data_IF_999506106948
#
_entry.id   IF_999506106948
#
_cell.length_a   1.000
_cell.length_b   1.000
_cell.length_c   1.000
_cell.angle_alpha   90.00
_cell.angle_beta   90.00
_cell.angle_gamma   90.00
#
_symmetry.space_group_name_H-M   'P 1'
#
loop_
_entity.id
_entity.type
_entity.pdbx_description
1 polymer ?
#
# COMPACT_ATOMS: atom_id res chain seq x y z
N UNK A 1 19.87 -24.46 -29.28
CA UNK A 1 20.04 -25.33 -28.13
C UNK A 1 18.51 -25.99 -28.34
N UNK A 2 18.89 -27.49 -27.76
CA UNK A 2 17.76 -28.51 -27.51
C UNK A 2 16.54 -27.73 -27.37
N UNK A 3 15.29 -27.78 -27.62
CA UNK A 3 13.96 -26.99 -27.46
C UNK A 3 13.76 -27.42 -25.82
N UNK A 4 14.17 -28.47 -25.57
CA UNK A 4 13.93 -28.96 -24.07
C UNK A 4 14.92 -28.18 -23.15
N UNK A 5 15.99 -27.78 -23.69
CA UNK A 5 16.80 -26.93 -22.27
C UNK A 5 16.50 -25.73 -22.66
N UNK A 6 15.77 -25.15 -23.60
CA UNK A 6 15.42 -24.21 -23.10
C UNK A 6 13.87 -23.67 -22.66
N UNK A 7 13.19 -24.96 -22.65
CA UNK A 7 12.06 -24.93 -21.89
C UNK A 7 11.95 -25.18 -20.46
N UNK A 8 13.24 -25.86 -20.11
CA UNK A 8 13.97 -26.17 -18.89
C UNK A 8 14.33 -24.42 -18.13
N UNK A 9 15.00 -23.81 -18.88
CA UNK A 9 15.40 -22.85 -18.29
C UNK A 9 14.06 -21.85 -18.68
N UNK A 10 13.15 -21.79 -19.23
CA UNK A 10 12.34 -20.68 -19.02
C UNK A 10 11.27 -21.15 -17.87
N UNK A 11 11.08 -22.74 -17.70
CA UNK A 11 10.53 -22.63 -16.55
C UNK A 11 11.24 -22.62 -14.97
N UNK A 12 12.37 -22.69 -15.08
CA UNK A 12 13.60 -22.14 -14.23
C UNK A 12 13.49 -20.68 -13.16
N UNK A 13 13.53 -20.02 -14.68
CA UNK A 13 13.27 -18.48 -13.98
C UNK A 13 11.78 -17.91 -13.95
N UNK A 14 10.75 -18.52 -14.21
CA UNK A 14 9.71 -18.32 -14.19
C UNK A 14 9.31 -19.05 -12.80
N UNK A 15 10.15 -20.04 -11.96
CA UNK A 15 9.78 -20.77 -10.85
C UNK A 15 10.31 -19.42 -9.83
N UNK A 16 12.07 -18.93 -10.20
CA UNK A 16 12.25 -18.06 -9.25
C UNK A 16 12.04 -16.71 -8.49
N UNK A 17 11.05 -15.84 -10.36
CA UNK A 17 10.45 -14.68 -10.56
C UNK A 17 9.34 -15.23 -9.57
N UNK A 18 8.43 -15.93 -9.51
CA UNK A 18 7.39 -16.64 -8.48
C UNK A 18 7.68 -16.80 -7.31
N UNK A 19 8.85 -17.28 -6.47
CA UNK A 19 9.07 -17.05 -5.47
C UNK A 19 9.94 -16.14 -4.98
N UNK A 20 10.20 -15.40 -5.52
CA UNK A 20 11.43 -14.17 -4.96
C UNK A 20 9.76 -13.13 -4.55
N UNK A 21 8.54 -13.13 -5.68
CA UNK A 21 7.35 -12.66 -5.49
C UNK A 21 7.02 -12.77 -4.13
N UNK A 22 6.87 -13.99 -4.07
CA UNK A 22 6.04 -14.47 -3.03
C UNK A 22 7.09 -13.87 -1.09
N UNK A 23 8.15 -14.37 -1.41
CA UNK A 23 9.44 -13.90 -0.46
C UNK A 23 8.76 -12.58 -0.34
N UNK A 24 8.92 -11.33 -1.42
CA UNK A 24 8.48 -9.90 -1.35
C UNK A 24 6.89 -9.70 0.06
N UNK A 25 5.84 -10.55 -0.65
CA UNK A 25 5.01 -10.17 -0.25
C UNK A 25 4.86 -10.52 1.69
N UNK A 26 5.70 -11.37 1.87
CA UNK A 26 5.93 -12.00 2.87
C UNK A 26 6.67 -11.53 4.05
N UNK A 27 7.55 -10.31 3.38
CA UNK A 27 8.66 -9.33 4.29
C UNK A 27 7.79 -7.75 4.18
N UNK A 28 7.16 -7.55 3.71
CA UNK A 28 5.85 -6.30 3.50
C UNK A 28 4.86 -6.77 4.99
N UNK A 29 5.19 -5.43 6.06
CA UNK A 29 4.71 -5.25 7.31
C UNK A 29 3.74 -4.15 7.16
N UNK A 30 2.53 -4.47 7.87
CA UNK A 30 1.90 -3.22 7.87
C UNK A 30 2.61 -1.77 8.97
N UNK A 31 2.61 -0.28 8.88
CA UNK A 31 3.95 0.23 9.18
C UNK A 31 2.99 1.32 10.22
N UNK A 32 3.36 1.65 11.10
CA UNK A 32 3.25 2.72 12.12
C UNK A 32 2.62 4.11 11.89
N UNK A 33 1.77 4.60 12.33
CA UNK A 33 1.05 5.88 11.79
C UNK A 33 2.44 6.99 12.12
N UNK A 34 3.09 6.93 12.72
CA UNK A 34 3.74 7.68 13.24
C UNK A 34 4.99 8.19 12.33
N UNK A 35 5.11 6.60 11.50
CA UNK A 35 6.53 6.67 10.70
C UNK A 35 6.12 7.36 9.64
N UNK A 36 4.71 7.65 9.20
CA UNK A 36 3.96 8.05 8.09
C UNK A 36 3.97 9.24 8.01
N UNK A 37 4.72 10.55 6.66
CA UNK A 37 3.76 11.53 7.00
C UNK A 37 3.47 11.54 5.45
N UNK A 38 2.20 12.35 5.62
CA UNK A 38 1.30 12.58 4.82
C UNK A 38 0.95 13.88 4.11
N UNK A 39 1.10 14.29 3.06
CA UNK A 39 1.29 15.15 2.03
C UNK A 39 0.02 16.15 1.43
N UNK A 40 -0.64 14.43 0.91
CA UNK A 40 -2.08 14.89 0.24
C UNK A 40 -2.86 14.11 0.24
N UNK A 41 -4.33 14.51 0.44
CA UNK A 41 -5.23 13.01 0.34
C UNK A 41 -6.53 14.04 0.08
N UNK A 42 -6.87 13.44 -1.17
CA UNK A 42 -8.08 14.09 -1.64
C UNK A 42 -9.32 12.71 -1.86
N UNK A 43 -10.19 12.98 -2.41
CA UNK A 43 -11.56 12.16 -1.97
C UNK A 43 -12.29 12.99 -3.72
N UNK A 44 -11.93 12.39 -5.08
CA UNK A 44 -12.35 12.97 -6.10
C UNK A 44 -13.68 11.87 -6.50
N UNK A 45 -14.89 12.82 -6.86
CA UNK A 45 -15.51 12.46 -7.81
C UNK A 45 -16.83 11.42 -6.67
N UNK A 46 -16.48 11.14 -5.44
CA UNK A 46 -16.55 10.15 -4.55
C UNK A 46 -16.23 8.49 -4.68
N UNK A 47 -15.16 8.62 -5.75
CA UNK A 47 -14.81 6.82 -6.09
C UNK A 47 -13.50 6.87 -6.06
N UNK A 48 -12.36 8.60 -5.94
CA UNK A 48 -10.96 8.30 -6.07
C UNK A 48 -10.93 8.61 -5.21
N UNK A 49 -9.86 7.97 -3.96
CA UNK A 49 -9.18 8.68 -3.19
C UNK A 49 -7.45 8.74 -3.36
N UNK A 50 -7.23 10.07 -3.61
CA UNK A 50 -5.78 10.03 -4.32
C UNK A 50 -4.95 10.49 -2.54
N UNK A 51 -3.78 9.72 -2.67
CA UNK A 51 -2.88 10.09 -1.52
C UNK A 51 -1.43 9.78 -1.72
N UNK A 52 -0.89 11.01 -1.09
CA UNK A 52 0.49 11.19 -1.40
C UNK A 52 1.11 11.45 -0.01
N UNK A 53 2.48 11.02 -0.13
CA UNK A 53 3.24 11.36 1.31
C UNK A 53 4.77 10.83 1.29
N UNK A 54 5.08 10.88 2.07
CA UNK A 54 6.70 10.14 2.68
C UNK A 54 6.73 9.19 3.92
N UNK A 55 7.95 8.28 4.24
CA UNK A 55 8.34 7.82 5.43
C UNK A 55 9.22 8.27 5.92
N UNK A 56 8.98 8.99 7.29
CA UNK A 56 10.03 9.13 8.07
C UNK A 56 10.89 9.10 8.43
N UNK A 57 10.86 7.47 7.67
CA UNK A 57 12.17 6.68 8.29
C UNK A 57 13.03 6.36 6.81
N UNK A 58 14.44 6.82 6.79
CA UNK A 58 14.83 6.36 5.72
C UNK A 58 15.00 4.99 5.34
N UNK A 59 15.03 4.10 6.27
CA UNK A 59 14.64 2.87 5.81
C UNK A 59 13.71 2.03 5.60
N UNK A 60 12.72 2.52 5.50
CA UNK A 60 11.29 2.17 4.94
C UNK A 60 10.97 2.21 3.81
N UNK A 61 10.69 1.76 2.97
CA UNK A 61 10.42 1.42 1.28
C UNK A 61 8.92 0.74 0.87
N UNK A 62 8.47 1.50 0.19
CA UNK A 62 7.27 1.98 -0.22
C UNK A 62 6.88 -0.12 -1.01
N UNK A 63 5.88 -0.61 -0.01
CA UNK A 63 5.68 -2.27 -0.42
C UNK A 63 3.98 -2.16 -0.56
N UNK A 64 3.12 -1.33 -0.48
CA UNK A 64 2.22 -1.40 -1.04
C UNK A 64 0.92 -1.13 0.24
N UNK A 65 -0.24 -0.76 -0.18
CA UNK A 65 -1.51 -0.55 0.92
C UNK A 65 -2.50 -1.76 1.27
N UNK A 66 -3.12 -1.61 2.10
CA UNK A 66 -4.40 -2.37 2.02
C UNK A 66 -5.39 -1.42 2.87
N UNK A 67 -6.40 -1.80 2.59
CA UNK A 67 -7.72 -1.11 3.34
C UNK A 67 -9.12 -1.96 3.19
N UNK A 68 -10.07 -1.74 3.99
CA UNK A 68 -11.53 -1.94 4.64
C UNK A 68 -12.11 -0.49 4.87
N UNK A 69 -13.55 -0.49 4.48
CA UNK A 69 -14.45 0.65 4.67
C UNK A 69 -15.44 -0.41 5.65
N UNK A 70 -15.44 0.36 7.22
CA UNK A 70 -16.41 -0.05 8.22
C UNK A 70 -17.23 0.75 8.02
N UNK A 71 -18.42 0.72 8.40
CA UNK A 71 -19.59 1.85 8.72
C UNK A 71 -18.89 3.24 8.31
N UNK A 72 -19.15 3.84 7.52
CA UNK A 72 -18.81 4.42 6.39
C UNK A 72 -17.51 5.17 6.71
N UNK A 73 -16.29 4.45 7.29
CA UNK A 73 -15.07 5.05 7.66
C UNK A 73 -13.91 3.98 6.76
N UNK A 74 -13.21 4.79 5.63
CA UNK A 74 -12.13 4.03 5.35
C UNK A 74 -11.18 3.81 6.21
N UNK A 75 -10.47 2.32 6.54
CA UNK A 75 -9.26 2.41 6.96
C UNK A 75 -7.76 1.87 6.06
N UNK A 76 -6.91 2.92 6.13
CA UNK A 76 -5.84 2.80 4.91
C UNK A 76 -4.64 1.99 5.99
N UNK A 77 -4.01 0.73 5.55
CA UNK A 77 -2.89 0.65 6.29
C UNK A 77 -2.14 0.12 5.03
N UNK A 78 -0.83 1.19 5.09
CA UNK A 78 0.58 1.39 4.54
C UNK A 78 1.45 0.10 4.89
N UNK A 79 1.88 0.05 4.05
CA UNK A 79 3.02 -1.19 4.19
C UNK A 79 3.79 -1.08 3.87
N UNK A 80 5.44 -1.08 4.66
CA UNK A 80 6.95 -0.91 4.18
C UNK A 80 7.73 -1.73 4.50
N UNK A 81 8.90 -2.03 3.59
CA UNK A 81 9.68 -3.35 3.91
C UNK A 81 10.90 -2.51 3.98
N UNK A 82 11.61 -3.03 4.91
CA UNK A 82 13.28 -2.74 4.77
C UNK A 82 14.11 -3.06 3.70
N UNK A 83 13.89 -3.71 3.26
CA UNK A 83 15.47 -4.47 1.74
C UNK A 83 14.14 -4.44 0.96
N UNK A 84 14.97 -3.80 -0.41
CA UNK A 84 13.79 -4.09 -1.75
C UNK A 84 12.63 -3.31 -1.85
N UNK A 85 11.47 -2.53 -2.81
CA UNK A 85 10.71 -1.46 -2.71
C UNK A 85 11.62 -0.19 -3.08
N UNK A 86 10.20 0.64 -3.45
CA UNK A 86 10.78 1.83 -3.95
C UNK A 86 11.09 3.09 -3.10
N UNK A 87 12.44 3.59 -2.98
CA UNK A 87 12.76 5.11 -1.72
C UNK A 87 12.21 6.00 -2.66
N UNK A 88 12.00 6.68 -1.46
CA UNK A 88 11.31 8.07 -1.45
C UNK A 88 9.90 7.68 -1.01
N UNK A 89 9.25 8.95 -1.08
CA UNK A 89 7.46 9.00 -0.93
C UNK A 89 6.11 7.93 -1.91
N UNK A 90 5.17 7.89 -1.76
CA UNK A 90 4.48 7.08 -2.53
C UNK A 90 3.41 8.45 -2.71
N UNK A 91 2.58 7.71 -4.06
CA UNK A 91 2.10 8.96 -4.60
C UNK A 91 0.97 7.95 -5.41
N UNK A 92 -0.34 7.55 -5.12
CA UNK A 92 -1.39 6.66 -5.60
C UNK A 92 -2.87 7.37 -5.25
N UNK A 93 -3.83 6.22 -6.28
CA UNK A 93 -4.98 6.19 -6.33
C UNK A 93 -5.62 5.29 -6.21
N UNK A 94 -6.67 5.30 -5.15
CA UNK A 94 -7.65 3.83 -4.66
C UNK A 94 -8.66 3.97 -5.86
N UNK A 95 -9.13 3.19 -6.31
CA UNK A 95 -10.40 3.35 -6.91
C UNK A 95 -11.70 2.24 -6.39
N UNK A 96 -12.78 2.38 -5.75
CA UNK A 96 -13.73 2.18 -5.14
C UNK A 96 -15.22 2.83 -4.75
N UNK A 97 -15.99 1.80 -5.59
CA UNK A 97 -17.44 2.67 -5.24
C UNK A 97 -18.05 3.42 -4.16
N UNK A 98 -17.85 2.54 -3.14
CA UNK A 98 -17.89 2.96 -1.57
C UNK A 98 -17.35 4.00 -1.12
N UNK A 99 -16.32 4.08 -1.67
CA UNK A 99 -15.80 5.86 -1.12
C UNK A 99 -17.05 6.96 -1.20
N UNK A 100 -18.24 7.02 -2.06
CA UNK A 100 -19.31 8.29 -1.91
C UNK A 100 -19.89 7.76 -0.86
N UNK A 101 -19.78 7.33 0.30
CA UNK A 101 -20.31 6.86 1.15
C UNK A 101 -19.58 7.07 2.85
N UNK A 102 -18.14 7.15 2.33
CA UNK A 102 -17.34 7.60 3.36
C UNK A 102 -17.01 8.80 3.95
N UNK A 103 -17.72 9.04 4.86
CA UNK A 103 -17.34 10.38 5.93
C UNK A 103 -16.01 10.64 6.53
N UNK A 104 -15.03 9.57 6.20
CA UNK A 104 -13.99 9.91 7.21
C UNK A 104 -13.16 8.70 6.59
N UNK A 105 -11.40 9.15 6.56
CA UNK A 105 -10.34 8.48 5.98
C UNK A 105 -9.24 8.33 7.00
N UNK A 106 -8.92 7.39 7.49
CA UNK A 106 -8.30 6.86 8.71
C UNK A 106 -6.88 6.35 8.05
N UNK A 107 -5.73 7.19 8.15
CA UNK A 107 -4.43 6.25 8.23
C UNK A 107 -4.87 5.10 9.41
N UNK A 108 -4.19 3.85 9.66
CA UNK A 108 -3.94 2.87 10.42
C UNK A 108 -2.60 2.06 10.37
N UNK A 109 -2.33 2.25 11.43
CA UNK A 109 -1.35 1.09 11.55
C UNK A 109 -1.72 -0.23 11.90
N UNK A 110 -0.61 -0.93 12.55
CA UNK A 110 -0.77 -2.68 13.13
C UNK A 110 -1.54 -3.03 14.19
N UNK A 111 -2.00 -1.68 14.82
CA UNK A 111 -2.91 -1.53 15.79
C UNK A 111 -4.18 -0.80 15.89
N UNK A 112 -5.43 -1.59 16.15
CA UNK A 112 -6.37 -0.55 16.05
C UNK A 112 -6.83 0.48 16.67
N UNK A 113 -5.84 1.07 17.66
CA UNK A 113 -5.82 2.09 18.36
C UNK A 113 -4.88 3.44 17.40
N UNK A 114 -3.70 2.69 16.99
CA UNK A 114 -2.45 3.69 16.46
C UNK A 114 -3.37 3.95 15.08
N UNK A 115 -4.32 5.10 14.66
CA UNK A 115 -5.21 5.57 14.34
C UNK A 115 -5.01 6.96 13.66
N UNK A 116 -4.98 8.03 12.34
CA UNK A 116 -4.60 8.82 12.27
C UNK A 116 -5.94 9.59 11.20
N UNK A 117 -6.72 10.45 11.74
CA UNK A 117 -7.41 10.98 10.78
C UNK A 117 -6.86 12.24 9.27
N UNK A 118 -6.96 11.20 8.39
CA UNK A 118 -6.58 11.93 7.06
C UNK A 118 -7.60 12.96 6.67
N UNK A 119 -8.40 12.78 6.35
CA UNK A 119 -9.35 13.30 5.22
C UNK A 119 -10.70 13.16 6.36
N UNK A 120 -12.21 14.20 6.30
CA UNK A 120 -13.84 14.07 6.40
C UNK A 120 -14.36 15.11 5.08
N UNK A 121 -15.49 15.20 4.93
CA UNK A 121 -15.95 15.74 3.86
C UNK A 121 -15.90 17.04 4.48
N UNK A 122 -15.96 17.93 3.34
CA UNK A 122 -16.16 19.65 3.60
C UNK A 122 -17.29 19.48 3.55
N UNK A 123 -18.24 20.88 4.72
CA UNK A 123 -19.81 20.97 4.84
C UNK A 123 -19.94 21.90 3.58
#
# INVERSE_FOLDING_TARGET
>A
MKKSRVLVLVTSVLGLAIFSFAIYTLIAKITDTSAIQIDEVEVFDGQTLHIKGDFTGSNQKYAGYTFDIIEDKFYLRMKTVLLGGKAGGFDFEIKDSNLANVKAVYLQGESKQDQVLLWTPKE
#
